data_IF_811938750889
#
_entry.id   IF_811938750889
#
_cell.length_a   1.000
_cell.length_b   1.000
_cell.length_c   1.000
_cell.angle_alpha   90.00
_cell.angle_beta   90.00
_cell.angle_gamma   90.00
#
_symmetry.space_group_name_H-M   'P 1'
#
loop_
_entity.id
_entity.type
_entity.pdbx_description
1 polymer ?
#
# COMPACT_ATOMS: atom_id res chain seq x y z
N UNK A 1 -2.07 16.57 -12.11
CA UNK A 1 -1.72 16.03 -10.61
C UNK A 1 -1.95 14.18 -11.24
N UNK A 2 -1.41 13.21 -11.12
CA UNK A 2 -1.20 12.00 -11.56
C UNK A 2 -1.33 11.25 -10.29
N UNK A 3 -1.91 11.06 -9.61
CA UNK A 3 -2.65 9.91 -9.07
C UNK A 3 -2.14 8.51 -8.91
N UNK A 4 -1.14 8.11 -9.70
CA UNK A 4 -0.70 6.49 -9.61
C UNK A 4 0.32 6.33 -9.09
N UNK A 5 0.07 5.41 -8.15
CA UNK A 5 0.12 5.11 -6.37
C UNK A 5 2.48 5.14 -6.93
N UNK A 6 2.58 5.93 -6.04
CA UNK A 6 4.06 5.86 -5.98
C UNK A 6 4.42 4.65 -5.46
N UNK A 7 3.42 4.30 -4.35
CA UNK A 7 4.47 2.83 -4.06
C UNK A 7 5.05 1.86 -4.73
N UNK A 8 4.23 1.47 -6.48
CA UNK A 8 4.42 -0.03 -6.37
C UNK A 8 5.36 0.16 -7.75
N UNK A 9 6.23 1.68 -7.70
CA UNK A 9 7.64 1.95 -8.44
C UNK A 9 8.51 1.26 -7.38
N UNK A 10 7.96 1.74 -5.75
CA UNK A 10 8.97 1.09 -4.62
C UNK A 10 8.93 -0.35 -4.79
N UNK A 11 8.41 -0.97 -4.69
CA UNK A 11 8.06 -2.48 -4.71
C UNK A 11 8.90 -3.06 -6.28
N UNK A 12 8.75 -2.45 -7.53
CA UNK A 12 9.68 -2.43 -8.45
C UNK A 12 10.96 -2.36 -8.53
N UNK A 13 11.43 -1.24 -7.68
CA UNK A 13 12.82 -1.19 -7.58
C UNK A 13 13.27 -2.01 -6.46
N UNK A 14 12.63 -2.39 -5.72
CA UNK A 14 12.95 -3.73 -4.29
C UNK A 14 13.10 -4.96 -4.98
N UNK A 15 12.17 -5.48 -6.19
CA UNK A 15 12.54 -6.23 -6.56
C UNK A 15 13.30 -6.57 -8.00
N UNK A 16 13.37 -5.67 -8.51
CA UNK A 16 14.50 -5.53 -9.58
C UNK A 16 15.58 -5.87 -8.60
N UNK A 17 16.38 -5.05 -7.24
CA UNK A 17 17.28 -5.07 -6.35
C UNK A 17 17.72 -6.59 -5.80
N UNK A 18 16.56 -7.20 -5.63
CA UNK A 18 16.40 -8.46 -4.98
C UNK A 18 16.60 -9.89 -5.75
N UNK A 19 16.56 -9.56 -7.04
CA UNK A 19 16.66 -10.14 -8.37
C UNK A 19 17.74 -10.34 -8.80
N UNK A 20 18.28 -8.55 -9.39
CA UNK A 20 19.28 -8.48 -10.13
C UNK A 20 19.18 -8.79 -11.68
N UNK A 21 17.63 -9.06 -11.99
CA UNK A 21 17.18 -9.50 -13.56
C UNK A 21 16.07 -8.05 -13.39
N UNK A 22 15.85 -8.02 -14.94
CA UNK A 22 14.83 -7.42 -15.78
C UNK A 22 13.63 -7.66 -15.02
N UNK A 23 12.64 -6.66 -14.76
CA UNK A 23 11.32 -6.78 -14.17
C UNK A 23 10.55 -7.85 -15.23
N UNK A 24 9.19 -9.11 -14.50
CA UNK A 24 8.69 -9.70 -15.34
C UNK A 24 8.15 -8.65 -16.51
N UNK A 25 8.12 -8.72 -17.90
CA UNK A 25 7.03 -7.93 -18.70
C UNK A 25 5.61 -8.58 -18.56
N UNK A 26 5.11 -9.41 -17.70
CA UNK A 26 3.67 -10.15 -17.15
C UNK A 26 3.68 -9.30 -15.90
N UNK A 27 2.56 -9.03 -16.00
CA UNK A 27 1.68 -8.29 -14.73
C UNK A 27 1.59 -9.12 -13.81
N UNK A 28 1.40 -10.68 -14.20
CA UNK A 28 0.51 -11.49 -12.89
C UNK A 28 2.38 -11.97 -12.80
N UNK A 29 3.16 -12.23 -13.49
CA UNK A 29 4.27 -13.12 -13.08
C UNK A 29 5.04 -11.90 -12.14
N UNK A 30 4.81 -10.70 -12.68
CA UNK A 30 5.46 -9.52 -11.19
C UNK A 30 4.63 -9.47 -10.30
N UNK A 31 3.40 -9.90 -10.21
CA UNK A 31 3.07 -10.17 -8.56
C UNK A 31 2.74 -11.85 -7.99
N UNK A 32 3.37 -12.40 -8.52
CA UNK A 32 3.53 -13.44 -7.98
C UNK A 32 4.91 -13.34 -7.66
N UNK A 33 5.68 -12.80 -8.11
CA UNK A 33 7.34 -12.65 -7.42
C UNK A 33 7.44 -11.36 -6.35
N UNK A 34 6.16 -10.68 -6.37
CA UNK A 34 6.31 -9.87 -5.11
C UNK A 34 5.62 -10.41 -4.19
N UNK A 35 4.55 -11.29 -3.95
CA UNK A 35 4.06 -11.99 -3.10
C UNK A 35 5.24 -13.16 -2.45
N UNK A 36 6.04 -13.75 -3.22
CA UNK A 36 7.31 -14.71 -2.58
C UNK A 36 7.72 -13.77 -1.83
N UNK A 37 8.35 -12.31 -2.41
CA UNK A 37 9.64 -12.10 -1.13
C UNK A 37 8.90 -10.75 -0.21
N UNK A 38 7.42 -10.24 -0.85
CA UNK A 38 6.67 -9.55 0.25
C UNK A 38 5.09 -10.22 0.90
N UNK A 39 5.24 -10.80 1.32
CA UNK A 39 3.92 -11.85 1.58
C UNK A 39 2.77 -11.76 2.50
N UNK A 40 3.38 -10.17 3.27
CA UNK A 40 2.49 -9.54 3.73
C UNK A 40 3.08 -7.85 3.88
N UNK A 41 1.54 -7.76 2.58
CA UNK A 41 1.98 -6.19 2.06
C UNK A 41 0.43 -5.59 2.33
N UNK A 42 0.16 -4.27 2.72
CA UNK A 42 -0.61 -3.51 3.18
C UNK A 42 -0.53 -2.21 2.90
N UNK A 43 -1.36 -1.38 1.81
CA UNK A 43 -1.30 -0.22 1.26
C UNK A 43 -2.25 0.74 1.93
N UNK A 44 -1.64 1.43 2.52
CA UNK A 44 -2.34 2.39 3.44
C UNK A 44 -3.74 3.10 1.99
N UNK A 45 -3.10 3.73 0.77
CA UNK A 45 -3.92 4.39 0.33
C UNK A 45 -5.26 3.14 0.08
N UNK A 46 -5.38 2.00 -0.07
CA UNK A 46 -6.24 1.51 -0.27
C UNK A 46 -6.98 1.08 0.47
N UNK A 47 -6.30 0.88 1.88
CA UNK A 47 -7.29 0.94 3.32
C UNK A 47 -8.21 1.69 3.71
N UNK A 48 -7.60 3.14 3.13
CA UNK A 48 -8.13 4.37 3.37
C UNK A 48 -9.86 4.01 2.70
N UNK A 49 -9.51 3.02 1.85
CA UNK A 49 -11.08 3.33 0.50
C UNK A 49 -12.51 3.07 1.61
N UNK A 50 -11.52 2.30 2.81
CA UNK A 50 -12.69 2.07 3.74
C UNK A 50 -13.17 2.56 4.79
N UNK A 51 -12.05 3.93 5.38
CA UNK A 51 -12.15 4.93 6.02
C UNK A 51 -13.32 6.09 5.42
N UNK A 52 -14.26 6.34 5.64
CA UNK A 52 -15.14 7.45 5.20
C UNK A 52 -14.46 9.26 5.44
N UNK A 53 -13.83 9.20 6.39
CA UNK A 53 -13.27 10.41 6.79
C UNK A 53 -11.91 10.67 6.22
N UNK A 54 -10.87 9.95 5.62
CA UNK A 54 -9.95 9.82 5.51
C UNK A 54 -9.50 9.94 3.78
N UNK A 55 -8.83 11.09 3.31
CA UNK A 55 -8.85 11.30 2.30
C UNK A 55 -7.45 12.05 1.84
N UNK A 56 -6.68 12.07 0.64
CA UNK A 56 -5.33 12.63 0.74
C UNK A 56 -4.23 11.83 0.39
N UNK A 57 -3.04 12.85 0.42
CA UNK A 57 -1.50 11.90 0.42
C UNK A 57 -1.41 11.59 1.72
N UNK A 58 -0.04 11.37 1.81
CA UNK A 58 0.22 10.79 3.22
C UNK A 58 0.54 11.97 4.57
N UNK A 59 1.02 13.24 3.93
CA UNK A 59 0.86 14.30 4.88
C UNK A 59 -0.67 14.72 5.50
N UNK A 60 -1.42 15.04 4.26
CA UNK A 60 -2.92 15.33 4.48
C UNK A 60 -3.77 14.38 5.51
N UNK A 61 -3.20 12.84 5.17
CA UNK A 61 -3.87 12.01 6.14
C UNK A 61 -3.18 11.61 7.39
N UNK A 62 -2.11 12.14 7.38
CA UNK A 62 -1.36 12.00 8.85
C UNK A 62 -1.76 13.25 10.04
N UNK A 63 -1.62 14.33 9.07
CA UNK A 63 -2.29 15.74 9.86
C UNK A 63 -3.56 15.18 10.49
N UNK A 64 -4.76 14.70 9.72
CA UNK A 64 -6.17 14.28 9.82
C UNK A 64 -6.27 13.60 11.32
N UNK A 65 -4.91 12.70 11.54
CA UNK A 65 -4.99 11.70 13.01
C UNK A 65 -3.75 12.08 13.76
N UNK A 66 -3.47 13.64 13.54
CA UNK A 66 -2.66 14.20 14.27
C UNK A 66 -1.48 13.97 14.57
N UNK A 67 -0.90 13.07 13.39
CA UNK A 67 0.73 12.68 13.75
C UNK A 67 1.28 13.64 13.37
N UNK A 68 2.90 13.92 14.21
CA UNK A 68 3.78 14.62 13.31
C UNK A 68 4.51 13.88 13.43
N UNK A 69 4.98 14.93 12.03
CA UNK A 69 6.35 14.37 10.81
C UNK A 69 7.69 14.63 11.95
N UNK A 70 8.71 13.56 11.83
CA UNK A 70 9.69 13.35 12.14
C UNK A 70 10.70 13.33 10.97
N UNK A 71 11.80 14.66 10.88
CA UNK A 71 12.06 14.64 9.45
C UNK A 71 12.15 15.39 8.50
N UNK A 72 12.78 15.50 7.02
CA UNK A 72 12.19 16.47 6.40
C UNK A 72 11.15 15.74 5.06
N UNK A 73 10.35 16.28 4.71
CA UNK A 73 9.38 15.68 3.76
C UNK A 73 9.85 15.70 2.40
N UNK A 74 9.52 14.31 1.97
CA UNK A 74 9.65 13.96 1.15
C UNK A 74 11.48 13.24 1.00
N UNK A 75 11.68 12.71 1.86
CA UNK A 75 12.63 11.84 1.91
C UNK A 75 12.45 10.69 2.32
N UNK A 76 12.99 9.14 1.67
CA UNK A 76 12.39 7.61 2.32
C UNK A 76 12.10 7.51 3.39
N UNK A 77 13.21 7.70 4.47
CA UNK A 77 13.29 7.67 5.83
C UNK A 77 12.30 8.54 6.73
N UNK A 78 12.48 9.58 6.24
CA UNK A 78 11.17 10.80 7.33
C UNK A 78 9.35 10.29 6.46
N UNK A 79 9.49 9.98 5.30
CA UNK A 79 7.89 9.87 4.60
C UNK A 79 7.85 7.62 5.29
N UNK A 80 8.34 6.91 4.80
CA UNK A 80 8.60 5.79 5.73
C UNK A 80 8.38 5.69 7.24
N UNK A 81 9.23 6.50 7.97
CA UNK A 81 8.92 6.62 9.19
C UNK A 81 7.09 7.13 9.56
N UNK A 82 6.56 8.01 8.71
CA UNK A 82 5.73 8.92 9.11
C UNK A 82 4.48 7.74 8.34
N UNK A 83 4.50 6.76 7.12
CA UNK A 83 3.55 6.16 6.62
C UNK A 83 3.46 4.55 8.07
N UNK A 84 4.64 4.37 8.54
CA UNK A 84 4.46 3.35 9.79
C UNK A 84 3.68 3.65 11.15
N UNK A 85 4.03 4.90 11.26
CA UNK A 85 3.00 5.77 12.08
C UNK A 85 1.71 5.96 12.15
N UNK A 86 1.52 6.44 10.67
CA UNK A 86 -0.24 6.26 10.09
C UNK A 86 -0.93 5.24 10.08
N UNK A 87 -0.17 4.25 9.30
CA UNK A 87 -0.62 2.90 9.82
C UNK A 87 -1.23 2.55 10.82
N UNK A 88 -0.21 2.29 12.12
CA UNK A 88 -0.86 1.70 13.30
C UNK A 88 -1.79 2.91 14.04
N UNK A 89 -1.70 3.99 13.50
CA UNK A 89 -2.83 4.78 13.54
C UNK A 89 -4.30 4.31 13.39
N UNK A 90 -4.25 4.43 11.73
CA UNK A 90 -5.41 3.87 11.24
C UNK A 90 -5.97 2.78 11.89
N UNK A 91 -4.78 1.57 12.15
CA UNK A 91 -5.41 -0.02 12.67
C UNK A 91 -6.06 -0.01 13.70
N UNK A 92 -5.67 1.19 15.03
CA UNK A 92 -6.09 1.64 15.92
C UNK A 92 -7.73 1.68 15.99
N UNK A 93 -7.69 3.09 15.06
CA UNK A 93 -8.76 3.95 14.91
C UNK A 93 -10.02 3.44 14.43
N UNK A 94 -9.88 2.46 12.86
CA UNK A 94 -10.48 2.16 11.91
C UNK A 94 -10.79 0.72 11.44
N UNK A 95 -10.16 -0.07 12.66
CA UNK A 95 -9.96 -1.50 12.24
C UNK A 95 -9.86 -2.60 13.62
N UNK A 96 -9.99 -1.36 15.18
CA UNK A 96 -10.82 -2.38 15.70
C UNK A 96 -8.78 -3.46 16.20
N UNK A 97 -7.70 -2.73 15.44
CA UNK A 97 -6.35 -3.56 15.60
C UNK A 97 -6.53 -4.87 15.17
N UNK A 98 -7.31 -5.06 14.17
CA UNK A 98 -7.71 -6.40 13.80
C UNK A 98 -8.11 -6.15 12.27
N UNK A 99 -6.79 -6.40 11.08
CA UNK A 99 -7.18 -6.34 9.46
C UNK A 99 -7.49 -7.39 9.18
N UNK A 100 -8.72 -7.69 7.91
CA UNK A 100 -9.01 -8.54 7.36
C UNK A 100 -8.07 -8.65 6.47
N UNK A 101 -7.26 -9.19 6.63
CA UNK A 101 -6.11 -10.17 5.73
C UNK A 101 -6.99 -10.76 4.43
N UNK A 102 -7.75 -11.11 4.15
CA UNK A 102 -8.97 -11.58 2.82
C UNK A 102 -8.84 -10.19 2.10
N UNK A 103 -9.18 -9.19 2.68
CA UNK A 103 -9.71 -7.76 1.98
C UNK A 103 -8.25 -6.90 1.84
N UNK A 104 -7.41 -6.92 2.55
CA UNK A 104 -6.54 -5.70 2.48
C UNK A 104 -4.90 -6.36 1.94
N UNK A 105 -4.77 -7.46 2.50
CA UNK A 105 -3.33 -7.88 2.36
C UNK A 105 -3.04 -8.31 1.03
N UNK A 106 -1.88 -7.80 0.63
CA UNK A 106 -1.15 -7.59 -0.83
C UNK A 106 -2.37 -6.65 -2.39
N UNK A 107 -3.25 -6.18 -1.07
CA UNK A 107 -4.00 -5.12 -2.05
C UNK A 107 -3.14 -3.77 -2.51
N UNK A 108 -2.93 -3.08 -3.76
CA UNK A 108 -2.16 -2.44 -3.92
C UNK A 108 -3.47 -1.54 -4.88
N UNK A 109 -3.21 -0.18 -4.21
CA UNK A 109 -3.64 0.77 -4.80
C UNK A 109 -3.41 1.04 -6.35
N UNK A 110 -4.30 1.52 -7.14
CA UNK A 110 -4.21 1.94 -8.32
C UNK A 110 -3.76 0.50 -9.60
N UNK A 111 -3.28 -0.69 -9.01
CA UNK A 111 -3.08 -1.76 -9.97
C UNK A 111 -3.87 -3.06 -9.54
N UNK A 112 -4.47 -3.43 -8.58
CA UNK A 112 -4.93 -4.66 -7.96
C UNK A 112 -6.66 -4.44 -7.81
N UNK A 113 -6.84 -3.49 -8.36
CA UNK A 113 -8.63 -2.87 -8.60
C UNK A 113 -9.80 -3.64 -8.69
N UNK A 114 -9.33 -5.06 -8.74
CA UNK A 114 -10.17 -6.33 -9.65
C UNK A 114 -10.03 -7.31 -8.69
N UNK A 115 -11.49 -7.25 -7.75
CA UNK A 115 -11.62 -7.74 -6.95
C UNK A 115 -12.22 -9.37 -7.73
N UNK A 116 -11.80 -10.41 -7.13
CA UNK A 116 -11.93 -11.87 -7.74
C UNK A 116 -13.47 -11.64 -8.33
N UNK A 117 -13.49 -11.79 -10.05
CA UNK A 117 -14.88 -12.10 -10.50
C UNK A 117 -15.28 -13.27 -9.92
N UNK A 118 -16.88 -13.25 -9.65
CA UNK A 118 -17.28 -14.69 -8.58
C UNK A 118 -17.61 -14.97 -10.36
N UNK A 119 -16.79 -16.64 -9.85
CA UNK A 119 -17.35 -17.07 -11.05
C UNK A 119 -18.44 -18.23 -11.03
N UNK A 120 -19.21 -17.08 -12.09
CA UNK A 120 -20.81 -17.68 -11.56
C UNK A 120 -20.73 -18.80 -13.18
N UNK A 121 -20.68 -19.85 -13.37
CA UNK A 121 -20.36 -20.57 -14.18
C UNK A 121 -21.34 -20.70 -15.36
N UNK A 122 -21.80 -20.96 -16.61
CA UNK A 122 -22.60 -20.68 -17.43
C UNK A 122 -23.99 -22.04 -16.88
#
# INVERSE_FOLDING_TARGET
MWEYSYHTYDFGYLVKLLTDQDLPQDENEFFELLRLYFPNIYDLKYMMKSCKNLKGGLQEVSEQLELQRIGPQHQAGSDSLLTGMTFFKMREMFFEDNIDDSKYRGQLYGLLDQAPKPHWNK
#
